data_IF_839135186921
#
_entry.id   IF_839135186921
#
_cell.length_a   1.000
_cell.length_b   1.000
_cell.length_c   1.000
_cell.angle_alpha   90.00
_cell.angle_beta   90.00
_cell.angle_gamma   90.00
#
_symmetry.space_group_name_H-M   'P 1'
#
loop_
_entity.id
_entity.type
_entity.pdbx_description
1 polymer ?
#
# COMPACT_ATOMS: atom_id res chain seq x y z
N UNK A 1 -23.33 -27.67 -19.60
CA UNK A 1 -22.43 -27.88 -18.85
C UNK A 1 -20.98 -27.39 -19.70
N UNK A 2 -20.97 -26.08 -19.55
CA UNK A 2 -20.25 -25.37 -20.45
C UNK A 2 -19.68 -24.38 -19.26
N UNK A 3 -18.58 -24.07 -19.05
CA UNK A 3 -17.81 -23.32 -18.34
C UNK A 3 -16.45 -23.79 -17.91
N UNK A 4 -15.86 -22.75 -18.55
CA UNK A 4 -14.02 -22.42 -18.35
C UNK A 4 -12.92 -22.78 -19.32
N UNK A 5 -13.66 -22.45 -20.91
CA UNK A 5 -12.31 -22.51 -21.68
C UNK A 5 -11.68 -21.16 -21.82
N UNK A 6 -11.21 -20.44 -20.66
CA UNK A 6 -10.29 -19.46 -20.91
C UNK A 6 -9.72 -19.38 -19.60
N UNK A 7 -8.20 -19.13 -19.86
CA UNK A 7 -6.59 -18.84 -19.70
C UNK A 7 -5.66 -19.25 -20.19
N UNK A 8 -5.66 -20.08 -20.90
CA UNK A 8 -4.83 -20.64 -21.71
C UNK A 8 -3.43 -20.18 -22.39
N UNK A 9 -3.05 -19.05 -22.07
CA UNK A 9 -1.43 -18.85 -22.69
C UNK A 9 -0.07 -19.50 -22.61
N UNK A 10 0.81 -19.52 -23.08
CA UNK A 10 1.78 -20.46 -23.20
C UNK A 10 2.43 -20.67 -21.82
N UNK A 11 2.78 -21.91 -21.07
CA UNK A 11 3.65 -21.75 -19.82
C UNK A 11 4.51 -21.07 -20.15
N UNK A 12 5.04 -20.87 -18.45
CA UNK A 12 6.31 -19.81 -18.56
C UNK A 12 7.46 -20.86 -18.57
N UNK A 13 8.76 -20.51 -18.91
CA UNK A 13 9.64 -21.04 -17.89
C UNK A 13 9.65 -20.58 -16.24
N UNK A 14 10.61 -20.92 -15.47
CA UNK A 14 10.82 -20.46 -14.37
C UNK A 14 11.22 -19.02 -14.48
N UNK A 15 12.50 -18.73 -15.12
CA UNK A 15 13.08 -17.33 -15.44
C UNK A 15 11.87 -16.91 -16.06
N UNK A 16 11.12 -16.53 -16.98
CA UNK A 16 10.38 -15.84 -17.70
C UNK A 16 9.49 -15.43 -16.77
N UNK A 17 8.70 -16.34 -15.81
CA UNK A 17 7.62 -16.61 -14.83
C UNK A 17 8.06 -15.65 -13.39
N UNK A 18 9.21 -15.52 -12.87
CA UNK A 18 10.21 -15.25 -12.31
C UNK A 18 10.11 -13.55 -11.98
N UNK A 19 10.37 -13.08 -13.39
CA UNK A 19 10.55 -11.82 -14.38
C UNK A 19 9.04 -11.11 -14.10
N UNK A 20 8.20 -12.29 -14.35
CA UNK A 20 6.80 -11.44 -14.51
C UNK A 20 6.24 -11.22 -13.09
N UNK A 21 6.90 -12.02 -11.81
CA UNK A 21 6.47 -11.61 -10.58
C UNK A 21 7.00 -10.27 -10.03
N UNK A 22 8.77 -10.07 -10.34
CA UNK A 22 9.18 -9.51 -9.96
C UNK A 22 10.20 -9.74 -8.39
N UNK A 23 10.23 -11.54 -9.06
CA UNK A 23 10.99 -11.78 -7.83
C UNK A 23 11.96 -12.56 -8.93
N UNK A 24 13.25 -13.23 -7.60
CA UNK A 24 14.03 -14.50 -8.41
C UNK A 24 13.72 -15.50 -8.59
N UNK A 25 14.48 -16.19 -9.62
CA UNK A 25 14.03 -17.41 -9.82
C UNK A 25 13.84 -18.39 -8.29
N UNK A 26 14.83 -18.21 -7.67
CA UNK A 26 15.35 -18.65 -6.56
C UNK A 26 14.10 -18.86 -5.34
N UNK A 27 13.19 -17.59 -5.50
CA UNK A 27 12.20 -18.04 -5.02
C UNK A 27 11.01 -18.69 -5.71
N UNK A 28 10.81 -18.49 -6.97
CA UNK A 28 9.53 -19.22 -7.61
C UNK A 28 10.16 -21.00 -7.34
N UNK A 29 11.62 -21.33 -7.64
CA UNK A 29 11.88 -22.58 -6.95
C UNK A 29 11.60 -23.42 -5.58
N UNK A 30 11.56 -21.94 -4.63
CA UNK A 30 11.42 -22.49 -3.04
C UNK A 30 9.33 -22.52 -3.66
N UNK A 31 8.85 -21.56 -4.07
CA UNK A 31 7.29 -21.66 -3.98
C UNK A 31 6.93 -22.79 -4.47
N UNK A 32 7.81 -23.17 -5.29
CA UNK A 32 7.29 -25.07 -5.90
C UNK A 32 7.32 -25.97 -5.33
N UNK A 33 8.63 -26.04 -4.17
CA UNK A 33 8.94 -26.92 -3.49
C UNK A 33 8.07 -26.66 -1.96
N UNK A 34 7.61 -25.47 -1.47
CA UNK A 34 6.62 -25.08 -0.08
C UNK A 34 4.84 -25.49 -1.27
N UNK A 35 5.05 -26.15 -2.21
CA UNK A 35 3.42 -25.69 -2.40
C UNK A 35 2.71 -24.60 -3.05
N UNK A 36 3.46 -23.86 -3.00
CA UNK A 36 2.41 -22.61 -2.89
C UNK A 36 2.41 -21.79 -4.80
N UNK A 37 3.00 -22.58 -5.61
CA UNK A 37 3.21 -22.21 -6.77
C UNK A 37 2.98 -23.95 -7.20
N UNK A 38 1.93 -24.08 -8.51
CA UNK A 38 1.91 -25.09 -8.64
C UNK A 38 2.82 -25.08 -10.60
N UNK A 39 3.65 -25.91 -11.03
CA UNK A 39 4.04 -26.41 -11.84
C UNK A 39 3.81 -27.69 -12.68
N UNK A 40 3.91 -27.70 -13.94
CA UNK A 40 3.70 -28.47 -14.89
C UNK A 40 4.78 -28.95 -15.33
N UNK A 41 5.04 -30.01 -15.66
CA UNK A 41 6.19 -30.80 -16.51
C UNK A 41 5.88 -30.80 -18.21
N UNK A 42 7.33 -30.34 -19.06
CA UNK A 42 6.80 -30.83 -20.67
C UNK A 42 7.39 -32.21 -21.16
N UNK A 43 7.50 -32.58 -21.85
CA UNK A 43 8.01 -33.48 -22.76
C UNK A 43 9.59 -34.10 -22.17
N UNK A 44 9.99 -32.76 -22.42
CA UNK A 44 11.78 -32.94 -21.82
C UNK A 44 12.16 -32.54 -20.24
N UNK A 45 10.80 -33.09 -20.11
CA UNK A 45 11.18 -33.19 -17.72
C UNK A 45 11.21 -31.50 -17.45
N UNK A 46 10.95 -30.59 -18.37
CA UNK A 46 11.35 -29.06 -17.65
C UNK A 46 9.76 -28.60 -16.95
N UNK A 47 10.26 -27.84 -15.92
CA UNK A 47 9.55 -27.23 -14.82
C UNK A 47 8.64 -25.92 -15.66
N UNK A 48 7.72 -25.72 -16.25
CA UNK A 48 7.04 -24.44 -16.41
C UNK A 48 5.61 -24.05 -15.74
N UNK A 49 5.37 -22.88 -15.55
CA UNK A 49 4.42 -22.05 -14.68
C UNK A 49 3.55 -21.84 -15.65
N UNK A 50 2.52 -22.55 -15.09
CA UNK A 50 1.23 -22.11 -15.68
C UNK A 50 0.80 -20.25 -15.48
N UNK A 51 0.77 -19.76 -16.74
CA UNK A 51 -0.08 -17.96 -17.00
C UNK A 51 -0.85 -17.85 -15.66
N UNK A 52 -2.26 -18.86 -15.58
CA UNK A 52 -2.98 -18.76 -14.57
C UNK A 52 -2.30 -18.84 -13.26
N UNK A 53 -1.37 -19.20 -12.93
CA UNK A 53 -0.38 -19.20 -11.49
C UNK A 53 0.33 -18.22 -11.30
N UNK A 54 0.86 -17.34 -12.22
CA UNK A 54 1.47 -15.86 -12.48
C UNK A 54 0.22 -15.24 -12.11
N UNK A 55 -0.88 -14.88 -12.98
CA UNK A 55 -1.68 -14.22 -12.75
C UNK A 55 -1.85 -14.37 -11.20
N UNK A 56 -2.57 -15.60 -10.41
CA UNK A 56 -2.96 -15.25 -9.35
C UNK A 56 -1.75 -14.95 -8.62
N UNK A 57 -0.48 -14.73 -8.80
CA UNK A 57 0.61 -14.65 -7.81
C UNK A 57 0.83 -13.44 -7.92
N UNK A 58 0.42 -13.16 -9.52
CA UNK A 58 1.04 -11.17 -9.58
C UNK A 58 -0.48 -10.26 -8.56
N UNK A 59 -1.63 -11.01 -8.47
CA UNK A 59 -3.08 -10.30 -8.04
C UNK A 59 -2.28 -10.17 -6.85
N UNK A 60 -1.25 -9.34 -6.24
CA UNK A 60 -1.14 -8.70 -5.30
C UNK A 60 -1.65 -7.75 -5.79
N UNK A 61 -2.48 -7.18 -3.96
CA UNK A 61 -3.01 -5.53 -4.59
C UNK A 61 -1.84 -4.64 -4.36
N UNK A 62 -2.14 -3.66 -5.73
CA UNK A 62 -1.01 -2.78 -6.14
C UNK A 62 -0.52 -2.05 -4.63
N UNK A 63 0.69 -2.53 -3.95
CA UNK A 63 0.74 -1.87 -2.43
C UNK A 63 0.93 -0.11 -2.96
N UNK A 64 0.04 0.53 -2.32
CA UNK A 64 0.09 2.01 -2.60
C UNK A 64 1.62 2.66 -2.55
N UNK A 65 2.12 2.78 -3.31
CA UNK A 65 3.71 3.51 -3.42
C UNK A 65 3.23 4.98 -2.28
N UNK A 66 4.41 5.29 -1.24
CA UNK A 66 4.45 6.42 -0.37
C UNK A 66 4.64 7.58 -1.21
N UNK A 67 5.15 7.04 -2.41
CA UNK A 67 5.90 8.54 -3.05
C UNK A 67 6.65 9.02 -2.48
N UNK A 68 7.35 8.85 -1.12
CA UNK A 68 8.20 9.41 -0.35
C UNK A 68 8.22 8.61 0.69
N UNK A 69 10.07 8.94 1.36
CA UNK A 69 11.02 7.93 2.15
C UNK A 69 9.37 7.90 3.75
N UNK A 70 8.91 8.98 3.83
CA UNK A 70 8.21 8.72 5.08
C UNK A 70 7.11 7.88 4.91
N UNK A 71 6.96 6.88 6.01
CA UNK A 71 6.48 5.70 6.71
C UNK A 71 4.71 6.23 6.61
N UNK A 72 4.09 7.41 6.44
CA UNK A 72 2.63 8.00 6.72
C UNK A 72 2.34 7.93 5.57
N UNK A 73 1.22 6.89 5.11
CA UNK A 73 0.18 6.55 3.95
C UNK A 73 -0.63 7.85 3.93
N UNK A 74 -1.56 8.32 4.88
CA UNK A 74 -2.45 8.56 4.65
C UNK A 74 -2.11 10.75 4.61
N UNK A 75 -2.66 11.20 3.45
CA UNK A 75 -2.55 12.76 3.49
C UNK A 75 -3.53 13.15 3.28
N UNK A 76 -3.89 14.69 4.18
CA UNK A 76 -4.67 15.63 3.74
C UNK A 76 -4.26 16.78 3.55
N UNK A 77 -3.71 17.61 2.46
CA UNK A 77 -3.48 18.44 1.88
C UNK A 77 -4.61 19.18 2.26
N UNK A 78 -4.18 20.77 3.01
CA UNK A 78 -5.46 21.60 3.49
C UNK A 78 -4.63 23.02 3.84
N UNK A 79 -5.33 24.16 4.67
CA UNK A 79 -4.97 25.10 4.83
C UNK A 79 -5.62 25.23 6.42
N UNK A 80 -4.25 25.29 7.41
CA UNK A 80 -4.14 25.45 8.84
C UNK A 80 -5.41 26.75 9.10
N UNK A 81 -6.21 26.28 9.73
CA UNK A 81 -7.63 27.17 10.15
C UNK A 81 -7.31 27.38 12.06
N UNK A 82 -6.79 26.83 12.36
CA UNK A 82 -6.53 27.39 13.99
C UNK A 82 -5.22 26.45 14.65
N UNK A 83 -3.93 27.59 14.84
CA UNK A 83 -2.90 27.04 16.26
C UNK A 83 -3.58 27.49 17.31
N UNK A 84 -3.78 26.59 18.38
CA UNK A 84 -3.95 27.08 19.95
C UNK A 84 -2.38 26.44 20.75
N UNK A 85 -1.84 26.64 20.99
CA UNK A 85 -0.36 26.94 22.11
C UNK A 85 -1.13 26.48 23.52
N UNK A 86 -0.32 25.19 24.05
CA UNK A 86 -0.83 25.07 25.79
C UNK A 86 0.82 24.13 26.14
N UNK A 87 0.86 25.23 27.25
CA UNK A 87 2.32 24.76 27.62
C UNK A 87 3.00 24.08 26.93
N UNK A 88 3.73 22.80 26.62
CA UNK A 88 4.45 22.10 26.29
C UNK A 88 3.89 21.61 24.34
N UNK A 89 2.57 21.78 24.35
CA UNK A 89 1.86 21.13 23.32
C UNK A 89 0.77 21.86 22.92
N UNK A 90 0.65 21.67 21.37
CA UNK A 90 -0.17 22.93 20.62
C UNK A 90 -1.15 21.62 20.07
N UNK A 91 -2.50 22.22 19.37
CA UNK A 91 -3.82 22.11 18.83
C UNK A 91 -3.45 22.44 17.73
N UNK A 92 -3.66 21.50 16.05
CA UNK A 92 -3.26 22.48 15.26
C UNK A 92 -4.79 21.86 14.26
N UNK A 93 -5.17 22.67 13.90
CA UNK A 93 -6.51 22.61 12.55
C UNK A 93 -6.13 22.89 11.55
N UNK A 94 -6.89 21.56 10.65
CA UNK A 94 -6.37 21.76 9.04
C UNK A 94 -7.51 21.63 8.04
N UNK A 95 -8.17 22.69 7.70
CA UNK A 95 -9.16 22.10 6.47
C UNK A 95 -8.54 21.78 5.32
N UNK A 96 -9.24 20.27 5.09
CA UNK A 96 -8.48 18.88 4.52
C UNK A 96 -9.52 18.81 3.74
N UNK A 97 -9.83 19.62 2.64
CA UNK A 97 -11.62 19.82 1.84
C UNK A 97 -12.88 19.81 2.52
N UNK A 98 -13.57 18.85 2.83
CA UNK A 98 -15.10 18.43 3.21
C UNK A 98 -14.73 18.09 5.00
N UNK A 99 -12.91 17.70 4.66
CA UNK A 99 -13.10 17.35 6.83
C UNK A 99 -12.07 18.48 7.44
N UNK A 100 -12.26 18.27 8.51
CA UNK A 100 -11.27 19.23 9.87
C UNK A 100 -10.65 17.80 10.26
N UNK A 101 -9.46 18.17 9.87
CA UNK A 101 -7.98 17.58 10.72
C UNK A 101 -7.29 18.64 11.92
N UNK A 102 -7.71 17.64 13.23
CA UNK A 102 -7.03 18.37 14.36
C UNK A 102 -5.69 17.45 14.69
N UNK A 103 -4.64 17.93 14.45
CA UNK A 103 -3.64 17.38 15.11
C UNK A 103 -3.07 17.81 16.43
N UNK A 104 -2.62 17.10 17.49
CA UNK A 104 -1.68 17.24 18.63
C UNK A 104 -0.16 17.30 18.44
N UNK A 105 0.24 18.46 18.39
CA UNK A 105 1.81 18.73 17.95
C UNK A 105 2.77 19.38 19.52
N UNK A 106 4.18 19.53 19.24
CA UNK A 106 4.66 20.09 20.55
C UNK A 106 4.39 21.51 19.93
N UNK A 107 4.90 22.46 20.89
CA UNK A 107 5.01 23.92 20.67
C UNK A 107 6.13 24.47 20.09
N UNK A 108 7.11 23.98 20.25
CA UNK A 108 8.57 23.66 19.46
C UNK A 108 8.80 23.37 17.72
N UNK A 109 6.97 22.18 17.48
CA UNK A 109 6.99 21.91 15.95
C UNK A 109 6.32 22.87 15.31
N UNK A 110 5.47 23.83 16.17
CA UNK A 110 4.93 24.83 15.61
C UNK A 110 5.71 26.59 15.66
N UNK A 111 6.57 26.71 16.40
CA UNK A 111 7.68 27.46 16.20
C UNK A 111 8.72 27.21 15.45
N UNK A 112 8.91 26.27 15.36
CA UNK A 112 10.34 25.34 13.99
C UNK A 112 9.64 25.59 12.50
N UNK A 113 8.43 25.07 12.13
CA UNK A 113 7.50 25.11 10.99
C UNK A 113 6.69 26.48 10.75
N UNK A 114 7.30 27.43 11.52
CA UNK A 114 6.43 28.43 11.53
C UNK A 114 4.89 28.54 11.54
N UNK A 115 3.98 27.45 11.87
CA UNK A 115 2.75 27.48 11.81
C UNK A 115 1.79 28.63 12.15
N UNK A 116 1.00 29.33 11.09
CA UNK A 116 -0.21 29.99 11.51
C UNK A 116 -1.21 29.66 10.83
N UNK A 117 -2.34 30.28 11.37
CA UNK A 117 -3.54 30.44 10.45
C UNK A 117 -3.43 30.62 8.89
N UNK A 118 -4.49 30.25 8.06
CA UNK A 118 -3.97 30.53 6.62
C UNK A 118 -2.90 29.61 5.76
N UNK A 119 -2.09 29.65 6.44
CA UNK A 119 -0.62 28.80 5.75
C UNK A 119 -1.25 27.14 5.42
N UNK A 120 -0.76 26.71 4.38
CA UNK A 120 -0.37 25.58 3.54
C UNK A 120 0.07 24.80 3.85
N UNK A 121 -0.92 23.13 4.66
CA UNK A 121 0.16 22.47 5.54
C UNK A 121 -0.57 20.74 4.81
N UNK A 122 -0.21 19.73 4.87
CA UNK A 122 -0.62 18.33 5.04
C UNK A 122 -0.33 17.84 6.04
N UNK A 123 -1.58 17.68 6.45
CA UNK A 123 -2.04 16.48 7.90
C UNK A 123 -1.60 15.15 7.13
N UNK A 124 -0.48 14.48 8.02
CA UNK A 124 -0.16 12.90 7.91
C UNK A 124 -0.56 12.26 8.67
N UNK A 125 -1.01 10.88 8.59
CA UNK A 125 -1.40 9.94 9.51
C UNK A 125 -0.91 8.48 9.36
N UNK A 126 -0.01 7.79 9.82
CA UNK A 126 0.01 6.58 10.17
C UNK A 126 -0.89 5.71 9.60
N UNK A 127 -0.58 4.46 8.90
CA UNK A 127 -1.82 3.59 8.07
C UNK A 127 -1.88 2.74 9.14
N UNK A 128 -1.54 2.69 10.36
CA UNK A 128 -1.31 1.26 11.45
C UNK A 128 -2.31 2.09 12.24
N UNK A 129 -2.47 3.85 12.21
CA UNK A 129 -2.84 4.87 13.63
C UNK A 129 -4.76 5.01 13.34
N UNK A 130 -4.92 4.10 11.90
CA UNK A 130 -6.36 4.66 11.82
C UNK A 130 -7.40 3.61 12.19
N UNK A 131 -7.85 4.27 12.99
CA UNK A 131 -9.64 3.23 13.15
C UNK A 131 -10.32 2.87 12.60
N UNK A 132 -11.33 1.87 12.25
CA UNK A 132 -11.98 1.37 11.38
C UNK A 132 -13.37 1.23 12.45
N UNK A 133 -14.41 2.05 12.13
CA UNK A 133 -16.00 1.82 12.71
C UNK A 133 -16.75 1.30 11.00
N UNK A 134 -17.74 0.21 11.45
CA UNK A 134 -18.87 -0.36 10.45
C UNK A 134 -19.82 1.03 10.81
N UNK A 135 -20.36 0.76 9.42
CA UNK A 135 -21.25 2.25 8.82
C UNK A 135 -22.61 1.24 9.68
N UNK A 136 -22.92 0.98 10.80
CA UNK A 136 -23.88 -0.15 11.64
C UNK A 136 -23.97 0.86 13.40
N UNK A 137 -23.55 1.87 13.30
CA UNK A 137 -23.16 2.17 14.78
C UNK A 137 -23.99 2.76 15.81
N UNK A 138 -23.85 1.78 17.21
CA UNK A 138 -24.48 2.57 17.98
C UNK A 138 -23.27 3.81 18.68
#
# INVERSE_FOLDING_TARGET
>A
MLRQMARSGTPLTIGEAAQALGVSADTLRRWDRDGRLRTVRDARNHRLVPRAEVERLSARPRRHRTGTPLSARNRFPGVIRSVEVDGVMALVEIEAGPFLVTAAVTRDSVEEMGLAPGMHATARVKATSVMIEDGGGR
#
